data_IF_252403067795
#
_entry.id   IF_252403067795
#
_cell.length_a   1.000
_cell.length_b   1.000
_cell.length_c   1.000
_cell.angle_alpha   90.00
_cell.angle_beta   90.00
_cell.angle_gamma   90.00
#
_symmetry.space_group_name_H-M   'P 1'
#
loop_
_entity.id
_entity.type
_entity.pdbx_description
1 polymer ?
#
# COMPACT_ATOMS: atom_id res chain seq x y z
N UNK A 1 -17.66 43.33 11.41
CA UNK A 1 -17.12 42.37 10.80
C UNK A 1 -16.41 41.26 11.05
N UNK A 2 -16.99 40.34 11.37
CA UNK A 2 -16.45 39.08 12.14
C UNK A 2 -16.08 37.74 10.57
N UNK A 3 -14.72 37.56 10.54
CA UNK A 3 -14.42 37.30 9.89
C UNK A 3 -14.67 35.63 10.26
N UNK A 4 -15.70 35.04 9.56
CA UNK A 4 -15.09 33.63 9.72
C UNK A 4 -14.68 32.63 9.02
N UNK A 5 -13.60 33.30 8.41
CA UNK A 5 -13.11 32.45 7.65
C UNK A 5 -11.68 32.16 8.59
N UNK A 6 -11.29 32.67 9.85
CA UNK A 6 -10.20 32.20 10.44
C UNK A 6 -10.90 31.63 11.68
N UNK A 7 -10.30 30.56 11.77
CA UNK A 7 -10.33 29.17 12.68
C UNK A 7 -9.65 29.06 14.23
N UNK A 8 -9.66 28.72 14.78
CA UNK A 8 -8.65 28.26 16.13
C UNK A 8 -6.81 28.39 15.39
N UNK A 9 -6.36 28.75 16.20
CA UNK A 9 -4.78 28.61 15.87
C UNK A 9 -4.11 27.34 15.60
N UNK A 10 -3.98 26.50 14.54
CA UNK A 10 -3.08 25.29 14.71
C UNK A 10 -1.65 25.15 14.43
N UNK A 11 -1.04 23.95 15.01
CA UNK A 11 0.12 24.06 14.63
C UNK A 11 0.98 23.15 13.88
N UNK A 12 2.14 23.45 13.16
CA UNK A 12 2.37 22.37 11.67
C UNK A 12 3.61 21.72 12.56
N UNK A 13 4.12 21.05 12.05
CA UNK A 13 5.92 19.89 12.26
C UNK A 13 6.41 21.11 12.41
N UNK A 14 6.60 22.20 11.90
CA UNK A 14 8.03 23.18 11.65
C UNK A 14 7.64 24.32 12.72
N UNK A 15 6.86 24.32 13.70
CA UNK A 15 6.07 25.30 14.62
C UNK A 15 6.87 24.28 16.07
N UNK A 16 6.85 23.25 15.83
CA UNK A 16 6.94 22.39 17.42
C UNK A 16 8.28 21.21 16.44
N UNK A 17 8.94 21.76 17.85
CA UNK A 17 9.81 20.49 18.53
C UNK A 17 9.64 19.08 19.14
N UNK A 18 9.99 18.05 19.21
CA UNK A 18 9.96 16.95 20.01
C UNK A 18 10.64 17.04 21.51
N UNK A 19 10.24 17.06 22.93
CA UNK A 19 11.17 17.35 23.59
C UNK A 19 11.78 15.65 24.00
N UNK A 20 12.99 16.04 24.27
CA UNK A 20 14.04 14.54 24.23
C UNK A 20 13.40 14.04 25.65
N UNK A 21 13.80 12.93 25.85
CA UNK A 21 13.05 11.68 27.18
C UNK A 21 14.21 11.14 26.78
N UNK A 22 14.53 10.82 28.55
CA UNK A 22 15.28 9.66 28.47
C UNK A 22 14.50 8.20 27.99
N UNK A 23 15.40 7.44 27.35
CA UNK A 23 15.22 5.64 26.80
C UNK A 23 15.97 5.12 27.07
N UNK A 24 15.76 4.16 27.99
CA UNK A 24 16.59 2.43 27.89
C UNK A 24 15.90 1.30 26.85
N UNK A 25 15.08 1.65 26.11
CA UNK A 25 15.16 0.84 24.41
C UNK A 25 16.15 1.26 23.70
N UNK A 26 17.13 0.00 22.80
CA UNK A 26 17.60 0.53 22.13
C UNK A 26 16.68 0.32 20.76
N UNK A 27 17.10 1.16 19.60
CA UNK A 27 16.37 1.33 18.43
C UNK A 27 16.12 0.13 17.53
N UNK A 28 16.64 -1.14 17.95
CA UNK A 28 16.51 -2.21 17.24
C UNK A 28 15.14 -3.22 17.98
N UNK A 29 15.05 -2.67 19.29
CA UNK A 29 13.98 -3.41 20.13
C UNK A 29 12.72 -2.25 20.12
N UNK A 30 12.87 -1.17 19.29
CA UNK A 30 11.36 -0.34 19.57
C UNK A 30 10.53 -0.99 18.86
N UNK A 31 9.34 -1.11 19.43
CA UNK A 31 8.04 -1.87 18.93
C UNK A 31 7.37 -0.24 17.92
N UNK A 32 7.45 0.11 16.67
CA UNK A 32 6.62 0.97 16.17
C UNK A 32 5.23 0.53 15.83
N UNK A 33 4.88 -0.41 16.22
CA UNK A 33 3.18 -1.07 15.91
C UNK A 33 1.82 0.08 16.17
N UNK A 34 0.99 0.09 15.39
CA UNK A 34 0.06 1.37 16.30
C UNK A 34 -1.20 0.58 15.66
N UNK A 35 -2.05 1.27 16.12
CA UNK A 35 -3.69 1.12 15.97
C UNK A 35 -4.40 2.07 14.71
N UNK A 36 -4.11 1.78 13.56
CA UNK A 36 -5.19 2.71 12.73
C UNK A 36 -6.61 2.90 12.76
N UNK A 37 -7.21 1.85 13.40
CA UNK A 37 -8.62 2.18 13.33
C UNK A 37 -8.55 0.72 15.08
N UNK A 38 -9.81 0.63 15.11
CA UNK A 38 -10.31 -0.36 16.11
C UNK A 38 -9.90 -2.10 15.82
N UNK A 39 -9.96 -2.28 14.48
CA UNK A 39 -9.89 -3.49 13.80
C UNK A 39 -8.62 -3.37 12.96
N UNK A 40 -7.91 -2.72 12.60
CA UNK A 40 -6.69 -2.60 12.08
C UNK A 40 -5.35 -2.02 12.34
N UNK A 41 -4.66 -2.86 12.68
CA UNK A 41 -3.22 -2.98 13.54
C UNK A 41 -2.15 -2.75 12.58
N UNK A 42 -1.22 -2.09 12.47
CA UNK A 42 -0.49 -1.58 11.45
C UNK A 42 1.24 -1.78 12.15
N UNK A 43 1.81 -3.20 12.01
CA UNK A 43 3.45 -3.38 12.33
C UNK A 43 4.16 -2.38 12.43
N UNK A 44 4.46 -1.38 11.48
CA UNK A 44 4.80 -0.05 10.68
C UNK A 44 3.71 1.15 10.85
N UNK A 45 3.63 2.30 11.24
CA UNK A 45 2.97 3.25 11.26
C UNK A 45 3.53 4.07 9.81
N UNK A 46 3.32 3.28 9.00
CA UNK A 46 3.41 3.80 7.07
C UNK A 46 2.01 3.44 6.55
N UNK A 47 1.86 4.46 6.07
CA UNK A 47 0.19 4.45 4.79
C UNK A 47 0.68 5.13 3.89
N UNK A 48 0.59 4.02 2.37
CA UNK A 48 0.60 5.64 1.10
C UNK A 48 -0.94 5.78 0.75
N UNK A 49 -0.81 7.21 0.22
CA UNK A 49 -1.63 8.03 -0.06
C UNK A 49 -2.39 7.72 -1.12
N UNK A 50 -3.92 7.21 -0.95
CA UNK A 50 -5.03 7.32 -2.07
C UNK A 50 -4.87 8.48 -3.30
N UNK A 51 -3.82 8.34 -4.22
CA UNK A 51 -3.44 9.43 -4.99
C UNK A 51 -3.37 8.63 -6.05
N UNK A 52 -3.81 8.87 -7.52
CA UNK A 52 -3.53 8.31 -8.71
C UNK A 52 -2.37 8.25 -9.06
N UNK A 53 -1.61 7.62 -9.65
CA UNK A 53 -0.36 7.02 -10.32
C UNK A 53 0.66 7.16 -9.04
N UNK A 54 0.16 6.71 -7.39
CA UNK A 54 1.05 7.19 -6.36
C UNK A 54 0.61 5.30 -6.10
N UNK A 55 -0.69 4.76 -5.66
CA UNK A 55 -1.13 3.69 -5.19
C UNK A 55 -1.97 2.88 -5.67
N UNK A 56 -1.50 1.85 -6.68
CA UNK A 56 -2.10 0.72 -7.03
C UNK A 56 -1.92 -0.48 -6.56
N UNK A 57 -2.27 -1.39 -6.98
CA UNK A 57 -2.14 -2.58 -6.50
C UNK A 57 -0.44 -3.21 -5.90
N UNK A 58 0.44 -2.43 -7.44
CA UNK A 58 1.91 -2.51 -6.62
C UNK A 58 2.68 -2.22 -5.65
N UNK A 59 2.17 -0.45 -5.20
CA UNK A 59 2.46 -0.05 -3.84
C UNK A 59 1.80 -0.57 -3.09
N UNK A 60 0.62 -1.02 -3.14
CA UNK A 60 0.10 -1.13 -1.77
C UNK A 60 0.43 -2.71 -1.64
N UNK A 61 0.92 -3.99 -2.12
CA UNK A 61 1.67 -5.22 -1.93
C UNK A 61 2.65 -4.39 -1.37
N UNK A 62 3.67 -3.54 -2.12
CA UNK A 62 4.96 -3.33 -1.57
C UNK A 62 4.42 -2.52 0.63
N UNK A 63 3.86 -2.18 0.49
CA UNK A 63 3.70 -1.40 1.90
C UNK A 63 3.17 -2.03 2.32
N UNK A 64 2.20 -3.07 2.43
CA UNK A 64 1.97 -4.40 3.06
C UNK A 64 2.78 -5.15 3.27
N UNK A 65 3.92 -5.81 3.13
CA UNK A 65 4.82 -6.95 2.97
C UNK A 65 5.48 -6.15 3.86
N UNK A 66 6.18 -4.36 3.73
CA UNK A 66 6.53 -4.18 5.17
C UNK A 66 6.25 -3.58 6.18
N UNK A 67 4.76 -4.19 6.19
CA UNK A 67 3.92 -4.10 7.62
C UNK A 67 3.13 -2.70 8.03
N UNK A 68 3.06 -1.48 6.90
CA UNK A 68 2.06 -0.53 6.72
C UNK A 68 1.01 -1.36 6.12
N UNK A 69 0.33 0.07 5.38
CA UNK A 69 -0.89 -0.41 4.46
C UNK A 69 -1.06 0.50 3.49
N UNK A 70 -1.84 0.06 1.95
CA UNK A 70 -1.71 0.89 0.87
C UNK A 70 -3.63 1.14 0.72
N UNK A 71 -3.39 2.50 0.31
CA UNK A 71 -4.82 2.96 0.24
C UNK A 71 -4.94 3.22 -1.08
N UNK A 72 -5.74 2.52 -1.80
CA UNK A 72 -6.07 2.42 -3.35
C UNK A 72 -6.68 3.77 -3.53
N UNK A 73 -6.40 3.97 -4.95
CA UNK A 73 -7.35 5.67 -5.06
C UNK A 73 -8.33 5.51 -6.24
N UNK A 74 -9.29 6.57 -5.90
CA UNK A 74 -10.67 6.27 -6.80
C UNK A 74 -10.77 6.39 -7.83
N UNK A 75 -9.61 7.56 -8.49
CA UNK A 75 -9.88 7.81 -9.87
C UNK A 75 -9.83 6.79 -11.13
N UNK A 76 -10.62 5.60 -10.90
CA UNK A 76 -10.83 4.47 -11.79
C UNK A 76 -12.08 3.79 -12.05
N UNK A 77 -12.91 3.19 -12.81
CA UNK A 77 -14.08 2.59 -12.29
C UNK A 77 -14.15 2.04 -11.26
N UNK A 78 -15.29 1.37 -10.81
CA UNK A 78 -15.64 0.50 -9.45
C UNK A 78 -15.45 -0.64 -9.26
N UNK A 79 -15.11 -1.39 -11.08
CA UNK A 79 -14.66 -2.60 -11.66
C UNK A 79 -13.24 -3.04 -11.58
N UNK A 80 -12.44 -1.45 -11.73
CA UNK A 80 -11.38 -1.49 -11.71
C UNK A 80 -10.72 -1.13 -10.20
N UNK A 81 -11.07 -1.00 -9.38
CA UNK A 81 -10.65 -0.67 -8.31
C UNK A 81 -10.92 -1.95 -7.39
N UNK A 82 -11.90 -2.28 -7.85
CA UNK A 82 -12.35 -3.58 -7.04
C UNK A 82 -11.02 -4.65 -7.32
N UNK A 83 -10.67 -4.66 -8.76
CA UNK A 83 -9.46 -5.79 -9.33
C UNK A 83 -8.23 -5.35 -8.62
N UNK A 84 -8.09 -3.92 -8.08
CA UNK A 84 -6.73 -3.63 -7.54
C UNK A 84 -6.77 -4.16 -6.14
N UNK A 85 -7.84 -4.28 -5.58
CA UNK A 85 -8.06 -4.57 -3.83
C UNK A 85 -8.03 -6.07 -4.53
N UNK A 86 -8.20 -6.60 -5.21
CA UNK A 86 -8.35 -8.07 -5.36
C UNK A 86 -6.85 -8.43 -5.68
N UNK A 87 -6.11 -8.29 -6.95
CA UNK A 87 -4.66 -8.29 -6.82
C UNK A 87 -3.84 -8.29 -5.93
N UNK A 88 -4.28 -7.44 -4.52
CA UNK A 88 -3.68 -7.28 -3.19
C UNK A 88 -3.54 -8.35 -2.42
N UNK A 89 -4.90 -8.80 -1.94
CA UNK A 89 -5.63 -9.87 -1.37
C UNK A 89 -5.12 -10.93 -1.83
N UNK A 90 -4.98 -11.31 -2.82
CA UNK A 90 -4.01 -12.56 -3.59
C UNK A 90 -2.88 -12.92 -2.86
N UNK A 91 -2.12 -11.66 -3.16
CA UNK A 91 -0.62 -11.78 -3.05
C UNK A 91 -0.77 -11.93 -1.47
N UNK A 92 -1.26 -11.37 -0.47
CA UNK A 92 -1.16 -12.40 1.12
C UNK A 92 -0.94 -13.52 1.25
N UNK A 93 -1.94 -14.22 0.15
CA UNK A 93 -2.45 -15.89 0.43
C UNK A 93 -1.42 -16.63 -0.56
N UNK A 94 -0.23 -16.33 -1.57
CA UNK A 94 0.70 -16.92 -2.18
C UNK A 94 0.19 -17.16 -3.35
N UNK A 95 -1.25 -16.70 -3.89
CA UNK A 95 -2.07 -17.14 -4.95
C UNK A 95 -0.88 -16.69 -6.52
N UNK A 96 -0.66 -17.40 -7.24
CA UNK A 96 -0.26 -16.49 -8.45
C UNK A 96 -1.36 -15.73 -9.07
N UNK A 97 -1.22 -14.26 -9.35
CA UNK A 97 -1.87 -13.57 -9.75
C UNK A 97 -2.06 -13.48 -11.61
N UNK A 98 -2.54 -13.86 -11.80
CA UNK A 98 -2.49 -13.74 -13.45
C UNK A 98 -1.79 -14.87 -14.33
N UNK A 99 -1.90 -16.59 -13.25
CA UNK A 99 -1.18 -17.51 -13.81
C UNK A 99 -1.22 -18.02 -15.50
N UNK A 100 0.07 -18.23 -16.07
CA UNK A 100 -0.12 -18.58 -17.33
C UNK A 100 -0.98 -19.82 -17.61
N UNK A 101 -2.49 -20.07 -18.74
CA UNK A 101 -3.07 -20.94 -18.54
C UNK A 101 -2.42 -21.80 -19.79
N UNK A 102 -2.13 -22.70 -20.27
CA UNK A 102 -1.62 -23.73 -21.13
C UNK A 102 -3.15 -24.75 -21.19
N UNK A 103 -3.73 -24.11 -22.57
CA UNK A 103 -5.08 -25.26 -22.90
C UNK A 103 -3.80 -26.80 -23.48
N UNK A 104 -4.53 -28.14 -22.93
CA UNK A 104 -4.08 -29.05 -23.84
C UNK A 104 -4.12 -28.91 -25.05
N UNK A 105 -4.33 -28.44 -25.86
CA UNK A 105 -4.28 -28.35 -27.07
C UNK A 105 -2.91 -27.30 -27.42
N UNK A 106 -2.36 -26.34 -26.89
CA UNK A 106 -1.23 -25.48 -27.02
C UNK A 106 0.38 -26.20 -26.95
N UNK A 107 0.92 -26.35 -28.03
CA UNK A 107 1.86 -26.58 -28.51
C UNK A 107 2.89 -25.93 -27.27
N UNK A 108 4.12 -26.85 -26.85
CA UNK A 108 5.24 -26.51 -25.58
C UNK A 108 6.11 -25.17 -26.47
N UNK A 109 6.45 -25.17 -27.77
CA UNK A 109 6.93 -24.14 -28.43
C UNK A 109 6.23 -22.53 -28.25
N UNK A 110 5.01 -22.43 -27.70
CA UNK A 110 4.05 -21.47 -27.65
C UNK A 110 4.12 -21.07 -26.36
N UNK A 111 4.30 -21.79 -25.35
CA UNK A 111 4.54 -21.91 -24.20
C UNK A 111 5.96 -21.19 -23.50
N UNK A 112 6.83 -21.51 -24.32
CA UNK A 112 8.21 -21.40 -24.25
C UNK A 112 8.16 -19.61 -24.58
N UNK A 113 7.59 -19.37 -25.65
CA UNK A 113 7.78 -18.12 -26.07
C UNK A 113 6.78 -16.85 -25.33
N UNK A 114 5.99 -17.36 -24.57
CA UNK A 114 5.16 -16.36 -23.77
C UNK A 114 6.01 -15.99 -22.46
N UNK A 115 6.89 -17.03 -22.08
CA UNK A 115 7.91 -16.97 -20.93
C UNK A 115 9.10 -16.21 -21.05
N UNK A 116 9.34 -16.35 -22.20
CA UNK A 116 10.52 -15.68 -22.78
C UNK A 116 10.18 -13.69 -23.21
N UNK A 117 9.38 -13.45 -23.54
CA UNK A 117 9.12 -12.47 -24.08
C UNK A 117 9.16 -11.82 -22.62
N UNK A 118 9.89 -10.35 -22.45
CA UNK A 118 9.47 -9.64 -21.21
C UNK A 118 8.84 -8.92 -21.65
N UNK A 119 7.45 -8.47 -21.02
CA UNK A 119 6.20 -7.18 -21.04
C UNK A 119 6.85 -6.35 -21.14
N UNK A 120 7.18 -5.41 -22.48
CA UNK A 120 7.61 -3.94 -22.53
C UNK A 120 5.98 -3.25 -22.53
N UNK A 121 6.22 -2.55 -21.28
CA UNK A 121 5.20 -2.03 -20.84
C UNK A 121 6.02 -0.44 -20.96
#
# INVERSE_FOLDING_TARGET
MRSDKFGMRGLTFDDVLLVPAKSDVLPKEVDVSTNLTRDIKLNIPIMSSGMDTVTEAPMAIAVAREGGIGVIHKNMSIAAQAREVDKVKRSEHGIIIDPIFLHPDNLLALSLIHISEPTRH
#
